data_IF_429411812892
#
_entry.id   IF_429411812892
#
_cell.length_a   1.000
_cell.length_b   1.000
_cell.length_c   1.000
_cell.angle_alpha   90.00
_cell.angle_beta   90.00
_cell.angle_gamma   90.00
#
_symmetry.space_group_name_H-M   'P 1'
#
loop_
_entity.id
_entity.type
_entity.pdbx_description
1 polymer ?
#
# COMPACT_ATOMS: atom_id res chain seq x y z
N UNK A 1 17.00 12.92 -10.70
CA UNK A 1 15.88 13.76 -10.27
C UNK A 1 15.39 13.07 -8.83
N UNK A 2 15.11 14.40 -8.35
CA UNK A 2 14.32 14.54 -6.98
C UNK A 2 13.97 13.41 -6.62
N UNK A 3 13.62 12.67 -5.35
CA UNK A 3 13.71 11.63 -4.68
C UNK A 3 11.82 12.31 -3.90
N UNK A 4 11.36 13.29 -3.49
CA UNK A 4 10.40 13.67 -3.45
C UNK A 4 9.46 14.05 -4.27
N UNK A 5 9.82 14.44 -5.53
CA UNK A 5 9.34 14.61 -6.88
C UNK A 5 8.93 13.00 -7.67
N UNK A 6 9.77 12.16 -7.31
CA UNK A 6 9.27 10.82 -8.03
C UNK A 6 8.67 10.17 -7.02
N UNK A 7 8.67 10.69 -5.70
CA UNK A 7 7.42 9.98 -4.73
C UNK A 7 6.24 10.32 -5.20
N UNK A 8 6.14 11.94 -4.96
CA UNK A 8 4.88 12.23 -5.26
C UNK A 8 3.95 12.00 -6.52
N UNK A 9 4.78 11.98 -7.72
CA UNK A 9 4.69 11.14 -9.02
C UNK A 9 3.90 9.94 -9.19
N UNK A 10 4.32 9.17 -7.99
CA UNK A 10 4.01 7.19 -7.92
C UNK A 10 3.01 7.51 -7.46
N UNK A 11 2.52 8.34 -6.25
CA UNK A 11 1.33 8.62 -5.20
C UNK A 11 0.30 9.04 -5.66
N UNK A 12 0.66 10.35 -6.68
CA UNK A 12 -0.47 10.79 -7.16
C UNK A 12 -1.05 9.87 -8.37
N UNK A 13 -0.20 8.96 -9.15
CA UNK A 13 -0.90 7.80 -9.63
C UNK A 13 -1.74 7.00 -9.28
N UNK A 14 -1.78 6.41 -7.77
CA UNK A 14 -2.11 5.65 -7.11
C UNK A 14 -3.32 6.61 -6.65
N UNK A 15 -3.29 7.69 -5.97
CA UNK A 15 -4.65 8.49 -5.89
C UNK A 15 -5.50 8.64 -6.82
N UNK A 16 -5.38 9.06 -7.94
CA UNK A 16 -5.71 9.25 -9.55
C UNK A 16 -6.98 7.91 -9.44
N UNK A 17 -6.06 6.88 -9.19
CA UNK A 17 -6.82 5.42 -9.63
C UNK A 17 -8.07 5.22 -8.57
N UNK A 18 -7.44 5.81 -7.54
CA UNK A 18 -8.59 5.82 -6.40
C UNK A 18 -9.95 6.53 -6.46
N UNK A 19 -9.71 7.59 -6.68
CA UNK A 19 -10.67 8.80 -7.26
C UNK A 19 -11.59 8.37 -8.24
N UNK A 20 -11.01 7.96 -9.24
CA UNK A 20 -11.70 7.42 -10.29
C UNK A 20 -12.87 6.42 -10.16
N UNK A 21 -11.88 5.38 -9.12
CA UNK A 21 -12.72 4.13 -9.14
C UNK A 21 -13.68 4.29 -8.02
N UNK A 22 -13.58 4.94 -7.47
CA UNK A 22 -14.44 5.92 -5.88
C UNK A 22 -15.78 6.78 -6.70
N UNK A 23 -15.45 7.41 -7.68
CA UNK A 23 -16.20 8.15 -8.55
C UNK A 23 -17.30 7.10 -9.84
N UNK A 24 -16.57 5.79 -10.14
CA UNK A 24 -17.86 5.12 -10.71
C UNK A 24 -18.22 3.67 -10.29
N UNK A 25 -17.76 3.68 -8.93
CA UNK A 25 -18.93 2.70 -8.40
C UNK A 25 -18.89 2.55 -6.66
N UNK A 26 -18.59 4.24 -6.08
CA UNK A 26 -18.84 4.49 -4.84
C UNK A 26 -17.70 3.73 -4.33
N UNK A 27 -18.30 3.76 -2.54
CA UNK A 27 -17.04 2.93 -1.52
C UNK A 27 -17.51 1.77 -1.92
N UNK A 28 -17.76 0.21 -2.49
CA UNK A 28 -18.23 -0.71 -2.75
C UNK A 28 -17.18 -1.37 -1.71
N UNK A 29 -16.02 -0.89 -1.51
CA UNK A 29 -14.94 -1.67 -0.85
C UNK A 29 -15.10 -1.63 0.96
N UNK A 30 -16.20 -0.71 1.55
CA UNK A 30 -16.45 -0.47 2.66
C UNK A 30 -16.82 -1.66 3.26
N UNK A 31 -17.65 -2.99 2.01
CA UNK A 31 -17.84 -4.20 2.88
C UNK A 31 -17.27 -4.89 3.50
N UNK A 32 -15.66 -4.82 3.11
CA UNK A 32 -14.33 -5.57 3.25
C UNK A 32 -13.94 -5.56 4.12
N UNK A 33 -14.06 -6.25 5.54
CA UNK A 33 -12.88 -6.12 6.88
C UNK A 33 -11.50 -6.19 6.70
N UNK A 34 -11.36 -5.41 7.80
CA UNK A 34 -9.56 -4.97 7.81
C UNK A 34 -9.06 -6.50 7.37
N UNK A 35 -9.05 -7.40 7.93
CA UNK A 35 -8.51 -8.64 7.69
C UNK A 35 -8.86 -8.76 5.68
N UNK A 36 -9.55 -8.95 4.92
CA UNK A 36 -9.76 -9.26 3.92
C UNK A 36 -9.19 -7.68 2.94
N UNK A 37 -9.00 -6.56 3.59
CA UNK A 37 -7.88 -6.29 2.83
C UNK A 37 -6.42 -6.07 2.97
N UNK A 38 -6.38 -6.83 3.87
CA UNK A 38 -5.15 -7.44 4.99
C UNK A 38 -4.73 -8.30 3.08
N UNK A 39 -5.43 -9.50 3.54
CA UNK A 39 -5.52 -10.54 2.05
C UNK A 39 -5.12 -10.08 1.19
N UNK A 40 -6.19 -8.81 0.71
CA UNK A 40 -5.95 -8.37 -1.04
C UNK A 40 -4.81 -7.80 -1.26
N UNK A 41 -3.71 -7.01 -0.19
CA UNK A 41 -2.44 -6.77 0.19
C UNK A 41 -1.58 -8.03 -0.31
N UNK A 42 -1.87 -9.14 0.09
CA UNK A 42 -1.81 -10.33 0.33
C UNK A 42 -1.10 -11.11 -0.77
N UNK A 43 -2.32 -11.16 -1.96
CA UNK A 43 -2.57 -11.63 -3.03
C UNK A 43 -1.67 -11.13 -4.31
N UNK A 44 -1.31 -9.71 -4.27
CA UNK A 44 -1.14 -8.67 -4.81
C UNK A 44 0.58 -8.97 -4.74
N UNK A 45 1.37 -9.12 -3.61
CA UNK A 45 2.54 -8.84 -3.32
C UNK A 45 2.98 -10.40 -3.65
N UNK A 46 2.00 -11.35 -3.12
CA UNK A 46 2.04 -12.42 -3.78
C UNK A 46 2.46 -12.97 -4.93
N UNK A 47 1.81 -12.37 -5.88
CA UNK A 47 1.66 -12.42 -7.67
C UNK A 47 3.13 -11.93 -7.65
N UNK A 48 3.04 -10.88 -7.62
CA UNK A 48 4.57 -9.95 -8.06
C UNK A 48 5.61 -10.86 -7.78
N UNK A 49 5.66 -11.64 -6.41
CA UNK A 49 7.01 -12.30 -6.04
C UNK A 49 6.77 -14.04 -7.00
N UNK A 50 5.63 -14.63 -6.98
CA UNK A 50 5.82 -15.20 -8.17
C UNK A 50 6.05 -15.13 -9.93
N UNK A 51 5.67 -13.60 -10.01
CA UNK A 51 6.48 -13.33 -11.00
C UNK A 51 7.83 -13.35 -11.44
N UNK A 52 8.34 -12.84 -10.37
CA UNK A 52 9.76 -12.63 -10.00
C UNK A 52 10.80 -13.70 -10.05
N UNK A 53 9.84 -15.11 -9.61
CA UNK A 53 10.49 -16.33 -9.29
C UNK A 53 10.44 -17.15 -10.70
N UNK A 54 9.27 -16.74 -11.10
CA UNK A 54 9.12 -17.93 -12.29
C UNK A 54 9.41 -17.40 -14.01
N UNK A 55 9.54 -15.83 -14.00
CA UNK A 55 9.86 -14.81 -15.06
C UNK A 55 9.01 -15.49 -16.19
N UNK A 56 7.66 -15.73 -15.92
CA UNK A 56 6.57 -16.07 -16.74
C UNK A 56 5.33 -15.48 -15.98
N UNK A 57 4.73 -14.34 -17.01
CA UNK A 57 3.47 -13.95 -16.74
C UNK A 57 1.99 -14.45 -17.64
N UNK A 58 1.59 -15.63 -16.93
CA UNK A 58 -0.51 -15.71 -17.73
C UNK A 58 -1.08 -14.64 -18.53
N UNK A 59 -0.79 -13.84 -18.03
CA UNK A 59 -1.77 -12.29 -17.52
C UNK A 59 -1.09 -11.05 -18.03
N UNK A 60 -1.61 -10.05 -18.87
CA UNK A 60 -0.50 -9.28 -19.31
C UNK A 60 -0.78 -7.83 -18.40
N UNK A 61 -1.10 -8.29 -17.48
CA UNK A 61 -1.15 -7.14 -15.81
C UNK A 61 0.55 -6.75 -15.53
N UNK A 62 1.24 -6.00 -15.74
CA UNK A 62 2.53 -5.93 -15.49
C UNK A 62 2.74 -5.74 -13.64
N UNK A 63 3.61 -5.96 -13.26
CA UNK A 63 3.77 -6.27 -11.91
C UNK A 63 3.54 -4.70 -11.09
N UNK A 64 3.90 -3.42 -12.25
CA UNK A 64 3.58 -2.48 -11.64
C UNK A 64 2.05 -2.22 -10.99
N UNK A 65 1.32 -2.50 -12.05
CA UNK A 65 -0.14 -2.36 -11.65
C UNK A 65 -0.37 -2.96 -10.41
N UNK A 66 0.13 -3.93 -9.51
CA UNK A 66 -0.03 -5.02 -8.54
C UNK A 66 0.57 -3.57 -7.42
N UNK A 67 1.71 -2.83 -7.63
CA UNK A 67 2.49 -2.35 -6.53
C UNK A 67 1.18 -1.05 -6.50
N UNK A 68 1.06 -0.41 -7.37
CA UNK A 68 -0.05 0.21 -7.34
C UNK A 68 -1.74 0.20 -6.47
N UNK A 69 -2.25 -1.06 -6.67
CA UNK A 69 -3.10 -1.78 -6.19
C UNK A 69 -2.67 -2.48 -4.47
N UNK A 70 -1.71 -2.32 -4.01
CA UNK A 70 -0.42 -2.71 -2.76
C UNK A 70 -1.04 -1.52 -2.02
N UNK A 71 -0.39 -0.27 -2.45
CA UNK A 71 -0.76 0.89 -2.04
C UNK A 71 -2.23 1.38 -1.60
N UNK A 72 -2.86 1.52 -2.96
CA UNK A 72 -4.15 1.45 -2.47
C UNK A 72 -4.70 0.71 -1.78
N UNK A 73 -5.12 -0.86 -1.48
CA UNK A 73 -5.18 -1.13 -0.48
C UNK A 73 -4.55 -1.11 0.71
N UNK A 74 -3.69 -0.22 1.26
CA UNK A 74 -3.21 0.00 2.23
C UNK A 74 -3.70 1.14 3.09
N UNK A 75 -4.22 2.45 2.11
CA UNK A 75 -4.70 3.53 2.44
C UNK A 75 -6.23 2.93 2.72
N UNK A 76 -6.67 2.06 1.64
CA UNK A 76 -8.23 1.70 2.16
C UNK A 76 -8.12 0.92 3.45
N UNK A 77 -7.32 -0.15 3.75
CA UNK A 77 -6.87 -0.66 5.47
C UNK A 77 -7.13 0.47 6.44
N UNK A 78 -6.32 1.57 6.44
CA UNK A 78 -6.11 2.63 6.87
C UNK A 78 -7.52 3.46 7.32
N UNK A 79 -8.18 3.69 6.72
CA UNK A 79 -9.45 4.39 6.57
C UNK A 79 -10.30 3.09 6.91
N UNK A 80 -10.65 1.83 6.98
CA UNK A 80 -11.14 1.15 7.72
C UNK A 80 -11.06 0.98 8.95
N UNK A 81 -9.90 0.70 9.70
CA UNK A 81 -9.19 1.13 10.99
C UNK A 81 -9.61 2.12 12.01
N UNK A 82 -9.95 2.99 10.97
CA UNK A 82 -10.12 4.58 11.58
C UNK A 82 -11.77 4.47 11.79
N UNK A 83 -12.65 3.89 10.99
CA UNK A 83 -14.02 3.93 11.00
C UNK A 83 -14.79 3.56 12.39
N UNK A 84 -15.45 3.67 13.15
CA UNK A 84 -16.03 3.04 13.73
C UNK A 84 -16.90 2.14 13.60
N UNK A 85 -16.91 0.78 14.39
CA UNK A 85 -17.84 0.07 14.21
C UNK A 85 -19.38 0.28 13.87
N UNK A 86 -19.61 -0.45 13.10
CA UNK A 86 -21.01 -0.05 12.42
C UNK A 86 -21.21 1.13 11.34
N UNK A 87 -19.77 2.28 11.58
CA UNK A 87 -20.10 3.18 10.32
C UNK A 87 -20.18 2.59 9.26
N UNK A 88 -20.77 3.77 8.78
CA UNK A 88 -21.87 3.89 7.13
C UNK A 88 -21.00 2.33 6.37
N UNK A 89 -21.92 1.88 5.60
CA UNK A 89 -21.47 0.73 4.39
C UNK A 89 -20.90 1.20 3.18
N UNK A 90 -21.64 2.65 2.84
CA UNK A 90 -21.14 3.97 2.42
C UNK A 90 -21.01 5.17 2.55
N UNK A 91 -19.87 5.82 1.90
CA UNK A 91 -19.31 7.35 2.02
C UNK A 91 -19.45 7.94 0.71
N UNK A 92 -19.89 8.97 0.87
CA UNK A 92 -19.99 10.29 -0.05
C UNK A 92 -18.67 9.99 -0.53
N UNK A 93 -18.24 10.58 -1.87
CA UNK A 93 -17.23 10.47 -2.63
C UNK A 93 -16.05 11.54 -1.88
N UNK A 94 -16.60 12.66 -1.63
CA UNK A 94 -15.79 13.83 -0.90
C UNK A 94 -15.36 12.94 0.30
N UNK A 95 -16.13 12.29 1.25
CA UNK A 95 -15.22 11.54 2.67
C UNK A 95 -14.70 10.73 2.16
N UNK A 96 -14.74 10.06 1.40
CA UNK A 96 -13.90 8.50 0.76
C UNK A 96 -12.32 9.34 0.44
N UNK A 97 -12.75 10.39 -0.35
CA UNK A 97 -11.35 11.02 -0.86
C UNK A 97 -10.78 11.74 0.41
N UNK A 98 -11.50 12.25 1.18
CA UNK A 98 -10.73 12.93 2.46
C UNK A 98 -10.17 11.72 3.36
N UNK A 99 -10.89 11.00 3.16
CA UNK A 99 -10.08 9.55 4.65
C UNK A 99 -9.24 9.24 3.47
N UNK A 100 -9.08 9.11 2.69
CA UNK A 100 -7.65 8.34 1.69
C UNK A 100 -6.37 9.46 1.28
N UNK A 101 -6.78 10.65 1.45
CA UNK A 101 -5.66 11.95 1.28
C UNK A 101 -5.39 12.15 2.75
N UNK A 102 -5.94 11.63 3.81
CA UNK A 102 -5.26 11.31 5.45
C UNK A 102 -4.17 11.04 5.52
N UNK A 103 -4.95 9.41 5.22
CA UNK A 103 -3.56 8.56 5.10
C UNK A 103 -2.37 8.29 4.35
N UNK A 104 -2.44 8.66 3.15
CA UNK A 104 -1.80 9.49 2.08
C UNK A 104 -0.59 10.21 2.45
N UNK A 105 -1.16 11.19 3.65
CA UNK A 105 -0.29 12.18 3.89
C UNK A 105 0.90 12.14 5.20
N UNK A 106 -0.26 11.29 6.09
CA UNK A 106 0.70 10.43 6.92
C UNK A 106 1.69 9.57 6.81
N UNK A 107 0.88 8.90 5.65
CA UNK A 107 2.36 7.85 5.08
C UNK A 107 3.56 8.60 4.25
N UNK A 108 3.20 9.49 3.80
CA UNK A 108 4.35 10.80 2.78
C UNK A 108 5.21 11.50 4.25
N UNK A 109 4.41 11.60 5.15
CA UNK A 109 5.17 12.20 6.47
C UNK A 109 5.90 11.27 7.08
N UNK A 110 5.26 9.72 7.56
CA UNK A 110 6.41 8.58 7.67
C UNK A 110 7.62 8.56 7.13
N UNK A 111 7.87 8.57 5.53
CA UNK A 111 8.18 8.37 4.94
C UNK A 111 9.45 9.44 4.76
N UNK A 112 9.33 10.57 4.83
CA UNK A 112 9.99 11.56 5.03
C UNK A 112 10.90 11.66 5.91
N UNK A 113 10.29 11.53 7.19
CA UNK A 113 11.13 10.62 8.78
C UNK A 113 12.06 9.86 8.31
N UNK A 114 11.59 8.67 8.12
CA UNK A 114 12.82 7.51 7.90
C UNK A 114 13.53 7.72 6.73
N UNK A 115 13.01 8.51 5.60
CA UNK A 115 14.62 8.96 4.45
C UNK A 115 15.48 10.09 5.52
N UNK A 116 14.75 11.02 6.50
CA UNK A 116 15.99 11.39 7.50
C UNK A 116 16.77 10.59 8.38
N UNK A 117 16.24 10.09 8.43
CA UNK A 117 17.01 8.70 9.84
C UNK A 117 17.71 7.84 9.29
N UNK A 118 17.52 7.40 8.03
CA UNK A 118 18.53 6.31 7.19
C UNK A 118 18.82 6.98 5.51
N UNK A 119 18.67 8.16 5.54
CA UNK A 119 18.85 8.49 3.99
C UNK A 119 18.00 7.45 2.77
N UNK A 120 18.89 7.65 1.61
CA UNK A 120 17.56 6.99 0.77
C UNK A 120 18.52 5.52 0.61
N UNK A 121 18.43 4.89 1.87
CA UNK A 121 19.16 3.58 1.29
C UNK A 121 18.19 2.42 0.73
N UNK A 122 16.88 2.94 0.56
CA UNK A 122 16.07 2.01 -0.63
C UNK A 122 16.54 2.33 -1.93
N UNK A 123 16.98 3.03 -2.09
CA UNK A 123 17.59 3.16 -3.88
C UNK A 123 18.69 2.33 -4.16
N UNK A 124 18.86 1.48 -3.27
CA UNK A 124 20.43 0.98 -3.83
C UNK A 124 19.39 -0.93 -3.55
N UNK A 125 17.95 -0.89 -2.81
CA UNK A 125 17.54 -2.33 -2.86
C UNK A 125 16.97 -2.96 -3.75
N UNK A 126 17.40 -4.46 -4.05
CA UNK A 126 16.25 -4.45 -4.78
C UNK A 126 14.53 -4.61 -5.14
N UNK A 127 13.80 -4.21 -5.97
CA UNK A 127 12.63 -4.82 -6.14
C UNK A 127 11.94 -5.75 -5.55
N UNK A 128 12.50 -7.26 -5.66
CA UNK A 128 12.20 -8.27 -5.39
C UNK A 128 12.29 -8.06 -3.38
N UNK A 129 13.46 -7.30 -3.00
CA UNK A 129 13.48 -7.38 -1.11
C UNK A 129 12.72 -6.82 -1.13
N UNK A 130 11.96 -5.04 -1.91
CA UNK A 130 10.80 -4.42 -1.09
C UNK A 130 9.39 -5.52 -1.57
N UNK A 131 9.38 -6.28 -2.34
CA UNK A 131 8.54 -7.18 -2.05
C UNK A 131 8.42 -8.14 -1.34
N UNK A 132 9.46 -8.72 -0.72
CA UNK A 132 9.67 -9.88 0.72
C UNK A 132 9.37 -8.87 1.89
N UNK A 133 9.68 -7.55 1.64
CA UNK A 133 9.48 -6.39 3.04
C UNK A 133 8.21 -6.54 3.32
N UNK A 134 7.10 -6.25 1.99
CA UNK A 134 6.00 -6.27 1.87
C UNK A 134 5.33 -7.01 2.60
N UNK A 135 5.66 -8.83 2.24
CA UNK A 135 4.93 -9.73 2.63
C UNK A 135 5.45 -9.94 3.98
N UNK A 136 6.36 -10.11 4.29
CA UNK A 136 6.79 -9.84 5.81
C UNK A 136 5.85 -9.37 6.61
N UNK A 137 5.42 -7.59 5.89
CA UNK A 137 4.60 -6.88 6.79
C UNK A 137 3.37 -7.28 7.29
N UNK A 138 2.86 -8.08 5.70
CA UNK A 138 1.66 -8.56 5.75
C UNK A 138 1.12 -9.64 6.68
N UNK A 139 2.35 -10.76 6.95
CA UNK A 139 2.16 -11.66 7.98
C UNK A 139 2.30 -11.23 8.83
N UNK A 140 3.24 -10.26 9.65
CA UNK A 140 3.00 -9.64 10.92
C UNK A 140 1.37 -8.83 11.22
N UNK A 141 0.78 -8.39 10.59
CA UNK A 141 -0.79 -7.74 10.54
C UNK A 141 -1.76 -8.93 10.21
N UNK A 142 -1.64 -9.94 9.77
CA UNK A 142 -2.22 -11.24 9.97
C UNK A 142 -1.99 -11.79 11.23
N UNK A 143 -0.89 -11.99 11.55
CA UNK A 143 -0.81 -12.28 13.24
C UNK A 143 -1.63 -11.26 14.13
N UNK A 144 -1.38 -10.19 14.28
CA UNK A 144 -2.27 -9.03 15.00
C UNK A 144 -3.55 -9.30 15.01
N UNK A 145 -3.94 -9.08 13.57
CA UNK A 145 -5.35 -9.61 13.44
C UNK A 145 -6.11 -10.91 14.24
N UNK A 146 -5.09 -11.76 13.97
CA UNK A 146 -5.10 -12.98 14.48
C UNK A 146 -5.89 -13.54 15.52
N UNK A 147 -5.04 -12.61 16.86
CA UNK A 147 -4.92 -12.21 18.14
C UNK A 147 -5.49 -11.61 18.45
N UNK A 148 -6.84 -10.52 18.05
CA UNK A 148 -7.85 -10.13 18.52
C UNK A 148 -7.19 -8.55 18.72
N UNK A 149 -5.79 -8.41 18.27
CA UNK A 149 -5.41 -7.13 18.54
C UNK A 149 -4.17 -7.24 19.71
N UNK A 150 -4.57 -8.13 20.42
CA UNK A 150 -3.32 -8.73 21.29
C UNK A 150 -2.27 -8.61 20.98
N UNK A 151 -0.82 -7.66 21.33
CA UNK A 151 0.43 -7.95 20.97
C UNK A 151 0.95 -7.32 22.22
N UNK A 152 1.97 -8.04 22.50
CA UNK A 152 2.76 -7.77 24.00
C UNK A 152 4.06 -6.40 23.43
N UNK A 153 4.41 -5.94 22.23
CA UNK A 153 5.53 -5.45 21.93
C UNK A 153 5.13 -4.75 20.77
N UNK A 154 3.94 -4.96 19.98
CA UNK A 154 3.78 -4.34 18.61
C UNK A 154 3.52 -2.92 18.43
N UNK A 155 3.94 -2.04 17.21
CA UNK A 155 3.77 -0.83 16.51
C UNK A 155 2.35 -1.51 15.99
N UNK A 156 1.28 -0.87 16.13
CA UNK A 156 -0.38 -0.89 15.51
C UNK A 156 -0.08 -1.08 14.42
N UNK A 157 -1.63 -1.73 14.12
CA UNK A 157 -1.21 -2.60 12.76
C UNK A 157 -1.47 -1.35 11.25
N UNK A 158 -2.08 0.01 11.41
CA UNK A 158 -1.77 1.05 10.70
C UNK A 158 -0.11 1.49 10.38
N UNK A 159 1.02 1.53 11.48
CA UNK A 159 2.41 1.49 10.84
C UNK A 159 2.52 0.33 10.02
N UNK A 160 2.47 -0.94 9.78
CA UNK A 160 2.91 -1.55 9.09
C UNK A 160 1.59 -1.54 7.47
N UNK A 161 0.85 -1.06 7.81
CA UNK A 161 -0.11 -0.28 6.15
C UNK A 161 0.78 0.53 5.63
N UNK A 162 1.46 1.76 6.09
CA UNK A 162 1.74 2.77 6.12
C UNK A 162 3.81 2.11 5.53
N UNK A 163 4.54 1.34 6.02
CA UNK A 163 5.22 0.76 6.00
C UNK A 163 5.14 -0.32 4.09
N UNK A 164 4.10 -0.72 4.31
CA UNK A 164 3.86 -1.40 2.76
C UNK A 164 3.89 -0.76 1.74
N UNK A 165 3.01 0.39 2.22
CA UNK A 165 2.45 1.34 0.55
C UNK A 165 3.76 2.22 0.53
N UNK A 166 4.32 2.55 1.64
CA UNK A 166 6.03 2.83 1.10
C UNK A 166 7.03 1.92 0.36
N UNK A 167 6.92 0.72 0.82
CA UNK A 167 7.60 -0.16 -0.15
C UNK A 167 7.41 -0.23 -1.58
N UNK A 168 6.04 -0.35 -1.32
CA UNK A 168 5.48 -0.17 -2.61
C UNK A 168 6.14 0.71 -3.74
N UNK A 169 5.38 2.19 -3.28
CA UNK A 169 6.00 3.14 -4.00
C UNK A 169 7.41 3.42 -4.20
N UNK A 170 8.38 3.08 -3.61
CA UNK A 170 9.90 2.59 -3.32
C UNK A 170 9.76 2.02 -5.07
N UNK A 171 9.65 0.63 -4.62
CA UNK A 171 9.70 -0.17 -5.92
C UNK A 171 8.94 0.07 -7.05
N UNK A 172 7.75 0.96 -6.86
CA UNK A 172 7.57 2.10 -8.08
C UNK A 172 8.48 2.26 -9.03
N UNK A 173 8.91 3.95 -8.06
CA UNK A 173 10.13 4.40 -8.58
C UNK A 173 11.28 3.37 -9.38
N UNK A 174 11.86 2.56 -8.85
CA UNK A 174 12.82 1.99 -9.29
C UNK A 174 12.80 0.94 -10.34
N UNK A 175 11.35 0.80 -10.28
CA UNK A 175 10.91 0.38 -12.04
C UNK A 175 10.68 1.39 -12.97
N UNK A 176 9.94 2.07 -12.74
CA UNK A 176 10.38 3.46 -13.77
C UNK A 176 12.11 4.00 -13.80
N UNK A 177 12.54 3.84 -13.02
CA UNK A 177 14.04 4.39 -13.51
C UNK A 177 14.91 3.16 -14.56
N UNK A 178 14.56 2.05 -13.99
CA UNK A 178 14.61 0.57 -14.69
C UNK A 178 14.72 0.57 -16.18
N UNK A 179 13.04 1.17 -16.29
CA UNK A 179 12.54 1.27 -17.63
C UNK A 179 13.02 2.20 -18.86
N UNK A 180 13.40 3.49 -17.82
CA UNK A 180 14.01 4.71 -18.56
C UNK A 180 15.74 4.61 -19.19
N UNK A 181 16.30 3.15 -18.62
CA UNK A 181 17.74 2.94 -19.27
C UNK A 181 17.86 2.17 -20.36
#
# INVERSE_FOLDING_TARGET
MDTLAQYDACLATCEDLFKRKTLDYGTAWRILRPSSLTDQIFIKANRIRTIQQVGESKVDEGVESEFVGIVNYCFMAMVQCRLPEGGPMELAVEEANRLYDASKDETRALMQKKNHDYGEAWRDMRISSLTDLILMKVLRVKQIENNDGKTVASEGVEANYMDMANYALFALILSLEQSSN
#
